data_IF_390787123347
#
_entry.id   IF_390787123347
#
_cell.length_a   1.000
_cell.length_b   1.000
_cell.length_c   1.000
_cell.angle_alpha   90.00
_cell.angle_beta   90.00
_cell.angle_gamma   90.00
#
_symmetry.space_group_name_H-M   'P 1'
#
loop_
_entity.id
_entity.type
_entity.pdbx_description
1 polymer ?
#
# COMPACT_ATOMS: atom_id res chain seq x y z
N UNK A 1 8.18 -5.27 -21.03
CA UNK A 1 9.24 -5.10 -20.23
C UNK A 1 9.78 -5.81 -19.02
N UNK A 2 8.97 -6.44 -18.62
CA UNK A 2 9.52 -7.19 -17.08
C UNK A 2 10.35 -9.03 -18.27
N UNK A 3 9.43 -8.95 -18.80
CA UNK A 3 9.91 -10.49 -19.44
C UNK A 3 10.79 -10.17 -20.62
N UNK A 4 11.34 -9.01 -21.02
CA UNK A 4 12.53 -9.22 -21.76
C UNK A 4 13.62 -8.83 -20.86
N UNK A 5 13.74 -7.80 -19.95
CA UNK A 5 14.69 -7.28 -19.32
C UNK A 5 15.35 -8.46 -18.41
N UNK A 6 14.13 -9.49 -18.01
CA UNK A 6 14.10 -10.70 -17.51
C UNK A 6 15.56 -11.60 -18.44
N UNK A 7 14.47 -12.14 -19.43
CA UNK A 7 14.95 -12.54 -20.70
C UNK A 7 16.56 -12.16 -20.49
N UNK A 8 16.93 -10.67 -20.87
CA UNK A 8 18.75 -10.59 -21.21
C UNK A 8 19.20 -10.80 -19.63
N UNK A 9 18.71 -10.55 -18.50
CA UNK A 9 19.31 -11.09 -17.78
C UNK A 9 20.05 -12.68 -17.41
N UNK A 10 18.99 -13.45 -17.77
CA UNK A 10 19.55 -14.66 -18.22
C UNK A 10 20.36 -14.77 -18.54
N UNK A 11 20.04 -14.14 -19.93
CA UNK A 11 21.13 -14.68 -21.08
C UNK A 11 22.86 -13.92 -21.09
N UNK A 12 22.63 -12.89 -20.00
CA UNK A 12 24.23 -12.31 -19.73
C UNK A 12 24.17 -13.15 -18.32
N UNK A 13 23.79 -13.62 -17.64
CA UNK A 13 24.18 -14.39 -16.44
C UNK A 13 24.16 -13.58 -14.82
N UNK A 14 22.89 -12.70 -15.20
CA UNK A 14 23.21 -11.63 -14.35
C UNK A 14 22.02 -12.58 -13.04
N UNK A 15 21.14 -13.03 -13.80
CA UNK A 15 20.05 -13.60 -13.31
C UNK A 15 20.01 -15.46 -13.11
N UNK A 16 19.69 -16.74 -12.55
CA UNK A 16 19.67 -17.82 -12.60
C UNK A 16 18.14 -17.89 -12.70
N UNK A 17 17.71 -18.75 -14.06
CA UNK A 17 16.72 -19.49 -13.67
C UNK A 17 16.98 -21.14 -13.00
N UNK A 18 16.38 -21.12 -12.15
CA UNK A 18 16.52 -22.48 -11.27
C UNK A 18 15.40 -23.69 -11.56
N UNK A 19 14.51 -23.13 -12.60
CA UNK A 19 13.21 -23.95 -12.75
C UNK A 19 12.14 -22.85 -13.96
N UNK A 20 11.31 -23.23 -14.15
CA UNK A 20 9.83 -22.48 -14.84
C UNK A 20 8.88 -23.06 -14.01
N UNK A 21 8.56 -24.46 -13.42
CA UNK A 21 7.39 -25.10 -12.60
C UNK A 21 8.05 -26.26 -12.15
N UNK A 22 7.33 -25.19 -10.22
CA UNK A 22 7.24 -26.59 -8.99
C UNK A 22 5.70 -26.42 -8.32
N UNK A 23 6.24 -27.56 -7.79
CA UNK A 23 5.07 -27.16 -6.46
C UNK A 23 5.36 -26.50 -5.76
N UNK A 24 4.03 -25.86 -5.42
CA UNK A 24 4.09 -24.99 -4.38
C UNK A 24 4.38 -25.97 -2.85
N UNK A 25 5.44 -24.95 -2.31
CA UNK A 25 5.69 -25.61 -0.59
C UNK A 25 4.57 -25.66 0.01
N UNK A 26 4.61 -26.69 1.00
CA UNK A 26 3.44 -27.39 2.28
C UNK A 26 3.72 -26.47 3.01
N UNK A 27 1.87 -25.76 3.51
CA UNK A 27 1.73 -24.64 3.94
C UNK A 27 1.98 -25.41 5.28
N UNK A 28 1.71 -26.35 5.79
CA UNK A 28 1.92 -27.12 7.17
C UNK A 28 2.90 -26.30 8.17
N UNK A 29 3.87 -25.75 7.93
CA UNK A 29 4.83 -25.68 8.66
C UNK A 29 4.57 -24.06 9.30
N UNK A 30 3.61 -23.57 8.66
CA UNK A 30 3.06 -22.02 8.67
C UNK A 30 1.28 -21.67 9.59
N UNK A 31 1.06 -23.01 9.18
CA UNK A 31 -0.77 -22.93 9.11
C UNK A 31 -0.70 -22.89 10.55
N UNK A 32 -1.50 -21.79 10.81
CA UNK A 32 -2.53 -21.61 12.15
C UNK A 32 -1.19 -21.86 13.48
N UNK A 33 -0.10 -21.10 13.18
CA UNK A 33 0.89 -21.10 14.35
C UNK A 33 1.08 -19.72 14.30
N UNK A 34 -0.38 -19.09 14.70
CA UNK A 34 -0.21 -17.84 16.11
C UNK A 34 0.12 -17.99 16.52
N UNK A 35 1.28 -17.25 17.76
CA UNK A 35 1.28 -16.92 18.92
C UNK A 35 0.13 -15.59 19.64
N UNK A 36 -0.71 -15.46 19.64
CA UNK A 36 -1.75 -14.65 19.48
C UNK A 36 -1.50 -14.26 21.44
N UNK A 37 -0.96 -14.89 22.79
CA UNK A 37 -0.70 -14.52 23.67
C UNK A 37 0.87 -13.98 23.45
N UNK A 38 1.85 -14.44 23.02
CA UNK A 38 3.15 -13.56 23.09
C UNK A 38 2.82 -12.12 21.83
N UNK A 39 1.70 -12.02 21.26
CA UNK A 39 1.70 -10.60 20.85
C UNK A 39 0.70 -10.16 21.79
N UNK A 40 0.35 -10.19 22.73
CA UNK A 40 -0.29 -9.10 23.07
C UNK A 40 0.61 -9.11 24.57
N UNK A 41 1.88 -9.39 24.76
CA UNK A 41 2.97 -8.97 25.89
C UNK A 41 2.51 -7.41 25.35
N UNK A 42 3.02 -6.68 26.35
CA UNK A 42 2.87 -5.09 26.90
C UNK A 42 4.17 -4.49 25.86
N UNK A 43 5.05 -5.10 25.54
CA UNK A 43 6.23 -4.74 24.60
C UNK A 43 5.89 -4.71 23.28
N UNK A 44 4.67 -5.84 22.98
CA UNK A 44 4.77 -5.73 21.53
C UNK A 44 3.11 -5.32 21.03
N UNK A 45 2.35 -4.35 21.71
CA UNK A 45 1.16 -3.60 21.94
C UNK A 45 1.84 -2.67 20.93
N UNK A 46 2.55 -1.46 21.12
CA UNK A 46 3.18 -0.71 19.99
C UNK A 46 3.46 -1.02 18.98
N UNK A 47 3.99 -2.25 18.62
CA UNK A 47 4.16 -2.70 17.05
C UNK A 47 2.99 -3.16 16.14
N UNK A 48 1.93 -3.83 17.42
CA UNK A 48 0.78 -3.96 16.45
C UNK A 48 -0.04 -2.81 16.24
N UNK A 49 0.21 -1.41 16.91
CA UNK A 49 -0.53 -0.44 16.86
C UNK A 49 0.46 0.13 15.28
N UNK A 50 1.58 0.14 15.12
CA UNK A 50 2.61 0.73 14.52
C UNK A 50 2.10 -0.41 12.86
N UNK A 51 2.08 -1.85 12.92
CA UNK A 51 1.39 -2.31 12.06
C UNK A 51 -0.42 -2.28 11.38
N UNK A 52 -0.94 -2.15 12.58
CA UNK A 52 -2.39 -1.38 12.00
C UNK A 52 -2.37 -0.33 11.56
N UNK A 53 -1.91 0.77 12.59
CA UNK A 53 -2.02 1.78 11.24
C UNK A 53 -0.64 2.05 10.24
N UNK A 54 -0.13 1.37 9.80
CA UNK A 54 0.35 1.14 8.36
C UNK A 54 -1.09 0.64 7.27
N UNK A 55 -0.83 -0.92 7.65
CA UNK A 55 -1.78 -1.44 7.29
C UNK A 55 -3.31 -0.64 6.42
N UNK A 56 -3.80 0.11 7.34
CA UNK A 56 -5.29 0.78 7.35
C UNK A 56 -4.66 1.96 6.49
N UNK A 57 -3.87 2.99 6.20
CA UNK A 57 -3.15 3.67 5.77
C UNK A 57 -2.71 3.77 4.50
N UNK A 58 -2.09 2.74 3.86
CA UNK A 58 -1.41 1.91 3.25
C UNK A 58 -2.52 1.50 2.14
N UNK A 59 -3.39 0.74 2.75
CA UNK A 59 -4.78 -0.11 2.31
C UNK A 59 -5.88 1.12 1.95
N UNK A 60 -5.98 2.38 2.70
CA UNK A 60 -7.39 3.34 2.76
C UNK A 60 -6.62 4.26 1.35
N UNK A 61 -5.33 4.55 1.25
CA UNK A 61 -5.09 5.41 0.32
C UNK A 61 -4.88 4.88 -1.20
N UNK A 62 -4.39 3.77 -0.99
CA UNK A 62 -4.28 2.60 -1.97
C UNK A 62 -6.07 2.59 -3.16
N UNK A 63 -7.00 2.18 -2.00
CA UNK A 63 -8.40 1.93 -2.34
C UNK A 63 -8.85 3.43 -3.06
N UNK A 64 -8.32 4.74 -2.08
CA UNK A 64 -9.07 5.92 -2.94
C UNK A 64 -8.16 6.26 -3.98
N UNK A 65 -7.17 6.40 -4.18
CA UNK A 65 -6.28 6.13 -5.40
C UNK A 65 -6.83 5.46 -6.61
N UNK A 66 -7.12 4.19 -6.33
CA UNK A 66 -7.25 3.17 -7.39
C UNK A 66 -9.22 3.79 -7.72
N UNK A 67 -9.95 3.81 -6.83
CA UNK A 67 -11.74 3.95 -6.77
C UNK A 67 -11.26 5.51 -7.86
N UNK A 68 -10.63 6.34 -7.70
CA UNK A 68 -10.54 7.41 -8.27
C UNK A 68 -10.00 7.49 -9.65
N UNK A 69 -9.18 6.50 -10.02
CA UNK A 69 -8.65 6.01 -11.60
C UNK A 69 -9.51 5.20 -12.06
N UNK A 70 -10.93 4.49 -11.27
CA UNK A 70 -11.57 3.91 -11.98
C UNK A 70 -13.32 4.33 -11.95
N UNK A 71 -13.01 6.25 -11.84
CA UNK A 71 -14.58 6.51 -11.59
C UNK A 71 -15.26 5.85 -11.16
N UNK A 72 -14.90 5.47 -9.69
CA UNK A 72 -16.50 5.16 -8.74
C UNK A 72 -15.94 6.08 -7.15
N UNK A 73 -15.75 7.45 -7.28
CA UNK A 73 -15.84 8.01 -6.22
C UNK A 73 -17.36 8.82 -6.58
N UNK A 74 -17.74 8.90 -5.95
CA UNK A 74 -19.25 10.11 -5.43
C UNK A 74 -18.57 11.97 -6.14
N UNK A 75 -19.75 12.26 -6.05
CA UNK A 75 -19.43 13.84 -6.75
C UNK A 75 -18.45 14.65 -5.14
N UNK A 76 -18.54 13.85 -4.41
CA UNK A 76 -18.37 14.79 -2.99
C UNK A 76 -16.29 14.06 -2.27
N UNK A 77 -16.24 13.25 -3.45
CA UNK A 77 -15.06 12.61 -3.71
C UNK A 77 -14.30 11.21 -2.63
N UNK A 78 -15.83 11.05 -2.50
CA UNK A 78 -15.92 9.80 -1.45
C UNK A 78 -15.96 8.41 -1.99
N UNK A 79 -15.58 7.29 -1.88
CA UNK A 79 -15.53 6.19 -2.33
C UNK A 79 -17.05 5.46 -1.48
N UNK A 80 -18.01 5.48 -2.23
CA UNK A 80 -19.31 5.16 -1.59
C UNK A 80 -19.40 3.37 -0.82
N UNK A 81 -18.80 2.67 -1.10
CA UNK A 81 -18.27 1.43 -0.50
C UNK A 81 -16.91 0.70 -0.06
N UNK A 82 -16.49 2.21 0.64
CA UNK A 82 -14.98 1.99 0.95
C UNK A 82 -14.90 1.23 2.26
N UNK A 83 -16.40 1.18 3.61
CA UNK A 83 -16.35 0.15 4.36
C UNK A 83 -16.31 -1.57 3.74
N UNK A 84 -16.70 -2.06 3.36
CA UNK A 84 -17.26 -3.13 2.75
C UNK A 84 -15.61 -3.76 1.75
N UNK A 85 -14.96 -2.42 0.94
CA UNK A 85 -13.43 -2.63 0.90
C UNK A 85 -12.66 -3.24 1.86
N UNK A 86 -12.44 -2.17 2.76
CA UNK A 86 -11.84 -2.13 3.77
C UNK A 86 -12.51 -3.48 4.98
N UNK A 87 -13.25 -4.09 4.90
CA UNK A 87 -13.50 -5.41 5.35
C UNK A 87 -13.48 -6.45 4.38
N UNK A 88 -13.15 -6.48 3.61
CA UNK A 88 -13.12 -7.56 2.32
C UNK A 88 -11.16 -7.93 2.65
N UNK A 89 -10.73 -5.92 2.80
CA UNK A 89 -9.37 -6.73 2.90
C UNK A 89 -8.59 -7.22 4.59
N UNK A 90 -9.57 -6.29 5.24
CA UNK A 90 -9.35 -7.19 6.71
C UNK A 90 -9.43 -8.63 6.62
N UNK A 91 -10.08 -9.56 6.45
CA UNK A 91 -10.65 -10.44 6.10
C UNK A 91 -9.67 -11.09 5.29
N UNK A 92 -9.31 -10.86 4.19
CA UNK A 92 -7.96 -11.50 3.33
C UNK A 92 -6.84 -11.34 4.23
N UNK A 93 -6.64 -10.62 4.99
CA UNK A 93 -5.33 -10.06 6.14
C UNK A 93 -5.58 -11.30 7.27
N UNK A 94 -6.78 -11.23 7.92
CA UNK A 94 -6.88 -12.21 8.73
C UNK A 94 -6.77 -13.94 8.27
N UNK A 95 -7.07 -14.20 6.74
CA UNK A 95 -7.02 -15.23 6.26
C UNK A 95 -5.24 -15.47 6.04
N UNK A 96 -4.42 -14.57 5.36
CA UNK A 96 -3.30 -14.58 5.32
C UNK A 96 -2.85 -15.04 6.94
N UNK A 97 -2.67 -14.09 7.96
CA UNK A 97 -2.13 -14.68 8.75
C UNK A 97 -2.48 -15.54 9.33
N UNK A 98 -3.47 -16.39 9.35
CA UNK A 98 -3.82 -17.86 9.58
C UNK A 98 -3.23 -18.50 8.68
N UNK A 99 -2.72 -18.30 7.58
CA UNK A 99 -1.63 -19.34 6.47
C UNK A 99 -0.46 -19.23 7.04
N UNK A 100 -0.16 -18.50 7.64
CA UNK A 100 1.44 -17.43 7.94
C UNK A 100 2.36 -16.66 6.58
N UNK A 101 1.44 -16.14 6.01
CA UNK A 101 2.07 -15.17 5.34
C UNK A 101 1.73 -13.63 6.13
N UNK A 102 2.22 -12.70 5.46
CA UNK A 102 2.40 -11.08 5.78
C UNK A 102 0.58 -10.64 5.50
N UNK A 103 1.06 -9.68 5.89
CA UNK A 103 -0.58 -8.55 5.91
C UNK A 103 -0.84 -8.80 4.35
N UNK A 104 -2.01 -8.98 4.09
CA UNK A 104 -2.92 -9.03 2.16
C UNK A 104 -3.15 -7.44 2.66
N UNK A 105 -2.84 -7.08 1.63
CA UNK A 105 -3.44 -5.13 0.72
C UNK A 105 -3.69 -5.42 -0.20
N UNK A 106 -4.48 -4.08 -0.34
CA UNK A 106 -4.30 -3.85 -1.75
C UNK A 106 -3.54 -2.95 -2.81
N UNK A 107 -3.52 -3.56 -4.02
CA UNK A 107 -2.45 -2.81 -4.99
C UNK A 107 -2.28 -1.59 -5.62
N UNK A 108 -1.41 -0.71 -5.29
CA UNK A 108 -1.89 0.50 -6.71
C UNK A 108 -1.58 0.02 -7.75
N UNK A 109 -0.79 -1.21 -8.21
CA UNK A 109 -0.50 -1.59 -9.99
C UNK A 109 -1.86 -1.83 -9.94
N UNK A 110 -3.09 -2.25 -9.83
CA UNK A 110 -4.24 -2.31 -9.87
C UNK A 110 -4.84 -0.80 -10.99
N UNK A 111 -4.34 -0.11 -10.86
CA UNK A 111 -4.43 1.03 -11.56
C UNK A 111 -4.12 0.40 -13.34
N UNK A 112 -3.54 -0.07 -13.60
CA UNK A 112 -2.83 -0.16 -14.56
C UNK A 112 -3.96 -1.53 -15.25
N UNK A 113 -4.51 -2.22 -14.25
CA UNK A 113 -5.49 -3.31 -14.79
C UNK A 113 -6.87 -2.00 -15.24
N UNK A 114 -6.86 -1.33 -14.49
CA UNK A 114 -7.94 -0.31 -14.94
C UNK A 114 -7.88 0.66 -15.88
N UNK A 115 -6.96 0.84 -16.39
CA UNK A 115 -6.04 1.75 -17.45
C UNK A 115 -6.67 0.76 -18.69
N UNK A 116 -6.58 -0.50 -18.60
CA UNK A 116 -6.80 -1.27 -19.46
C UNK A 116 -8.39 -1.86 -19.87
N UNK A 117 -8.93 -1.06 -18.70
CA UNK A 117 -10.59 -1.32 -18.95
C UNK A 117 -11.23 -2.47 -17.80
N UNK A 118 -10.15 -3.15 -16.98
CA UNK A 118 -10.71 -3.91 -15.69
C UNK A 118 -11.45 -2.97 -14.85
N UNK A 119 -12.40 -2.80 -14.90
CA UNK A 119 -13.16 -2.25 -13.47
C UNK A 119 -14.31 -3.05 -12.70
N UNK A 120 -14.34 -4.25 -13.19
CA UNK A 120 -15.44 -5.33 -12.34
C UNK A 120 -14.74 -6.39 -11.19
N UNK A 121 -15.70 -6.64 -10.45
CA UNK A 121 -15.20 -7.89 -9.51
C UNK A 121 -14.83 -9.22 -10.21
N UNK A 122 -15.40 -8.94 -11.73
CA UNK A 122 -14.85 -10.48 -12.23
C UNK A 122 -13.35 -10.10 -12.77
N UNK A 123 -13.03 -9.10 -13.12
CA UNK A 123 -11.28 -8.86 -13.53
C UNK A 123 -10.50 -9.11 -12.28
N UNK A 124 -11.27 -8.58 -10.34
CA UNK A 124 -10.60 -9.15 -9.39
C UNK A 124 -10.51 -10.93 -9.30
N UNK A 125 -11.60 -11.30 -9.83
CA UNK A 125 -11.64 -12.63 -9.77
C UNK A 125 -10.66 -13.57 -10.86
N UNK A 126 -10.80 -12.64 -11.91
CA UNK A 126 -9.52 -13.31 -12.56
C UNK A 126 -8.48 -13.47 -11.93
N UNK A 127 -7.64 -12.46 -11.39
CA UNK A 127 -6.39 -11.54 -10.74
C UNK A 127 -5.92 -12.66 -9.66
N UNK A 128 -7.19 -13.10 -9.08
CA UNK A 128 -6.76 -14.23 -7.76
C UNK A 128 -6.75 -15.51 -8.36
N UNK A 129 -7.48 -15.60 -9.30
CA UNK A 129 -6.88 -17.39 -9.98
C UNK A 129 -5.67 -16.88 -10.37
N UNK A 130 -4.90 -16.27 -11.17
CA UNK A 130 -3.20 -16.26 -11.99
C UNK A 130 -2.91 -15.72 -10.87
N UNK A 131 -2.78 -15.62 -9.50
CA UNK A 131 -2.29 -15.57 -8.16
C UNK A 131 -2.24 -17.13 -7.78
N UNK A 132 -3.04 -17.76 -8.06
CA UNK A 132 -2.97 -18.84 -7.51
C UNK A 132 -2.48 -20.17 -8.66
N UNK A 133 -2.56 -19.51 -9.88
CA UNK A 133 -1.68 -20.71 -10.87
C UNK A 133 -0.04 -19.99 -10.52
N UNK A 134 -0.03 -18.76 -10.34
CA UNK A 134 1.42 -18.31 -10.21
C UNK A 134 2.31 -19.24 -9.00
N UNK A 135 1.30 -19.92 -8.31
CA UNK A 135 2.04 -20.66 -7.15
C UNK A 135 3.43 -21.55 -7.56
N UNK A 136 2.28 -22.25 -8.78
CA UNK A 136 3.70 -23.12 -9.79
C UNK A 136 4.80 -22.61 -10.27
N UNK A 137 4.50 -21.53 -10.51
CA UNK A 137 5.89 -20.52 -11.22
C UNK A 137 6.94 -19.82 -10.35
N UNK A 138 7.11 -20.10 -8.57
CA UNK A 138 7.73 -19.57 -7.91
C UNK A 138 8.83 -19.82 -8.58
N UNK A 139 9.06 -20.67 -8.86
CA UNK A 139 11.22 -20.42 -9.46
C UNK A 139 11.18 -19.20 -10.91
N UNK A 140 9.96 -19.36 -11.79
CA UNK A 140 10.01 -18.25 -12.74
C UNK A 140 9.62 -16.59 -12.12
N UNK A 141 8.98 -16.59 -11.11
CA UNK A 141 9.05 -15.44 -10.39
C UNK A 141 10.42 -15.12 -9.53
N UNK A 142 10.95 -15.62 -8.70
CA UNK A 142 12.37 -16.22 -8.17
C UNK A 142 13.17 -15.42 -9.16
N UNK A 143 13.40 -15.57 -10.60
CA UNK A 143 14.45 -15.20 -11.69
C UNK A 143 14.09 -13.84 -11.67
N UNK A 144 12.89 -13.36 -11.29
CA UNK A 144 12.93 -11.59 -12.14
C UNK A 144 13.95 -10.75 -11.41
N UNK A 145 14.65 -10.24 -11.74
CA UNK A 145 15.27 -9.20 -10.78
C UNK A 145 14.49 -7.99 -10.11
N UNK A 146 15.05 -7.36 -9.34
CA UNK A 146 13.99 -5.76 -9.14
C UNK A 146 14.27 -5.25 -10.04
N UNK A 147 15.28 -4.72 -10.55
CA UNK A 147 15.31 -3.61 -11.91
C UNK A 147 14.55 -4.23 -12.78
N UNK A 148 13.90 -5.48 -12.97
CA UNK A 148 13.22 -5.64 -14.43
C UNK A 148 12.03 -4.95 -14.08
N UNK A 149 11.63 -5.08 -12.71
CA UNK A 149 9.98 -4.33 -12.25
C UNK A 149 10.02 -3.11 -12.31
N UNK A 150 11.09 -1.99 -11.92
CA UNK A 150 11.01 -1.08 -11.98
C UNK A 150 10.38 -0.06 -12.69
N UNK A 151 10.71 -0.53 -14.25
CA UNK A 151 10.27 0.28 -15.13
C UNK A 151 8.30 0.13 -15.23
N UNK A 152 7.99 -0.83 -14.61
CA UNK A 152 6.62 -1.15 -14.25
C UNK A 152 5.86 -0.23 -13.23
N UNK A 153 6.68 -0.20 -12.10
CA UNK A 153 6.34 0.89 -10.99
C UNK A 153 6.86 2.01 -11.22
N UNK A 154 7.38 2.40 -12.71
CA UNK A 154 7.26 4.41 -12.86
C UNK A 154 6.18 4.10 -13.72
N UNK A 155 6.01 3.68 -14.67
CA UNK A 155 4.58 3.40 -15.15
C UNK A 155 2.98 3.48 -14.42
N UNK A 156 2.88 2.94 -13.15
CA UNK A 156 2.01 2.74 -12.24
C UNK A 156 2.13 4.18 -11.54
N UNK A 157 3.45 4.67 -11.41
CA UNK A 157 3.44 5.81 -10.52
C UNK A 157 3.06 6.94 -11.52
N UNK A 158 3.33 6.79 -12.88
CA UNK A 158 3.09 7.74 -13.99
C UNK A 158 1.29 8.14 -13.81
N UNK A 159 0.41 6.91 -14.02
CA UNK A 159 -0.46 6.51 -14.62
C UNK A 159 -1.25 7.64 -12.97
N UNK A 160 -0.55 7.41 -11.77
CA UNK A 160 -1.41 7.78 -10.59
C UNK A 160 -0.66 9.26 -10.14
N UNK A 161 0.18 9.73 -11.43
CA UNK A 161 0.25 11.39 -10.97
C UNK A 161 -0.59 12.65 -11.80
N UNK A 162 -1.33 11.85 -12.06
CA UNK A 162 -3.00 12.60 -12.46
C UNK A 162 -3.55 13.22 -11.04
N UNK A 163 -3.26 12.28 -10.36
CA UNK A 163 -3.98 12.83 -8.99
C UNK A 163 -3.86 14.10 -8.03
N UNK A 164 -2.21 14.82 -8.51
CA UNK A 164 -1.34 15.51 -8.08
C UNK A 164 -1.77 16.40 -8.34
N UNK A 165 -2.86 16.47 -9.75
CA UNK A 165 -3.63 18.11 -10.14
C UNK A 165 -5.10 18.32 -9.78
N UNK A 166 -5.38 17.22 -8.92
CA UNK A 166 -6.08 17.88 -8.00
C UNK A 166 -6.10 18.36 -6.80
N UNK A 167 -4.52 18.54 -6.01
CA UNK A 167 -4.18 19.51 -5.34
C UNK A 167 -3.92 20.86 -5.52
N UNK A 168 -4.72 21.91 -4.81
CA UNK A 168 -4.93 23.35 -4.59
C UNK A 168 -3.13 23.74 -4.38
N UNK A 169 -2.52 23.59 -5.59
CA UNK A 169 -0.82 24.30 -5.88
C UNK A 169 -0.80 25.73 -4.87
N UNK A 170 -2.06 26.20 -4.89
CA UNK A 170 -1.77 27.73 -4.83
C UNK A 170 -1.93 28.04 -3.18
N UNK A 171 -2.37 26.88 -2.90
CA UNK A 171 -2.70 27.00 -1.45
C UNK A 171 -1.67 26.18 -0.81
N UNK A 172 -0.67 27.30 -0.22
CA UNK A 172 0.33 26.83 0.74
C UNK A 172 -0.21 25.93 2.19
N UNK A 173 -1.08 26.23 2.47
CA UNK A 173 -1.17 25.22 3.58
C UNK A 173 -2.15 23.89 3.07
N UNK A 174 -2.09 23.80 1.79
CA UNK A 174 -2.32 22.52 1.21
C UNK A 174 -1.48 21.65 0.46
N UNK A 175 -0.31 22.57 0.13
CA UNK A 175 0.62 21.88 -0.68
C UNK A 175 1.85 21.73 -0.16
N UNK A 176 1.97 22.13 0.91
CA UNK A 176 3.35 21.83 2.04
C UNK A 176 3.13 20.64 2.92
N UNK A 177 2.14 20.77 3.22
CA UNK A 177 1.93 18.93 3.92
C UNK A 177 1.93 18.01 3.04
N UNK A 178 2.00 18.05 1.41
CA UNK A 178 1.73 17.19 0.89
C UNK A 178 3.22 16.93 0.39
N UNK A 179 3.90 17.78 0.10
CA UNK A 179 5.52 17.83 -0.26
C UNK A 179 6.03 17.17 0.79
N UNK A 180 5.86 17.49 2.10
CA UNK A 180 6.61 16.69 3.14
C UNK A 180 6.08 15.55 3.23
N UNK A 181 4.83 14.84 2.85
CA UNK A 181 4.45 13.44 2.99
C UNK A 181 5.13 12.72 1.68
N UNK A 182 5.13 13.49 0.35
CA UNK A 182 5.67 12.66 -0.81
C UNK A 182 7.50 12.58 -0.31
N UNK A 183 8.30 13.96 0.50
CA UNK A 183 9.53 13.67 0.76
C UNK A 183 9.90 13.10 1.60
N UNK A 184 9.23 12.88 2.70
CA UNK A 184 9.41 11.91 3.90
C UNK A 184 9.37 10.40 3.61
N UNK A 185 8.41 10.05 2.60
CA UNK A 185 8.38 8.71 2.37
C UNK A 185 9.65 7.83 1.91
N UNK A 186 10.07 8.49 0.80
CA UNK A 186 11.11 7.80 0.17
C UNK A 186 12.55 8.31 1.36
N UNK A 187 12.78 9.55 2.05
CA UNK A 187 13.56 9.55 2.83
C UNK A 187 13.65 8.50 4.12
N UNK A 188 12.35 8.28 4.62
CA UNK A 188 12.20 7.61 6.00
C UNK A 188 12.08 5.87 5.48
N UNK A 189 12.12 5.71 3.89
CA UNK A 189 11.61 3.79 3.31
C UNK A 189 10.19 3.35 4.08
N UNK A 190 9.23 4.88 4.28
CA UNK A 190 7.98 4.25 5.09
C UNK A 190 7.11 5.18 4.55
N UNK A 191 6.31 4.54 4.03
CA UNK A 191 4.66 5.27 3.52
C UNK A 191 4.15 5.64 4.75
N UNK A 192 4.16 5.20 6.05
CA UNK A 192 3.17 5.40 7.12
C UNK A 192 4.10 6.13 8.25
N UNK A 193 5.65 6.76 7.83
CA UNK A 193 6.13 7.91 8.07
C UNK A 193 5.87 9.03 7.71
N UNK A 194 6.19 8.79 6.08
CA UNK A 194 5.06 9.92 5.34
C UNK A 194 4.06 10.71 5.09
N UNK A 195 2.86 9.65 5.74
CA UNK A 195 1.80 10.09 6.20
C UNK A 195 1.67 10.44 7.40
N UNK A 196 2.86 10.22 8.63
CA UNK A 196 2.60 10.79 9.66
C UNK A 196 3.09 12.15 9.29
N UNK A 197 3.90 12.11 8.70
CA UNK A 197 4.92 13.78 8.82
C UNK A 197 3.85 14.96 8.03
N UNK A 198 3.14 14.38 7.21
CA UNK A 198 2.51 14.96 6.12
C UNK A 198 1.28 15.42 7.04
N UNK A 199 0.75 14.68 7.63
CA UNK A 199 -0.69 14.95 8.95
C UNK A 199 -0.08 16.17 10.13
N UNK A 200 0.79 15.91 10.21
CA UNK A 200 1.55 16.60 11.38
C UNK A 200 1.72 18.07 11.10
N UNK A 201 2.60 18.10 9.28
CA UNK A 201 3.10 19.46 8.77
C UNK A 201 1.21 19.78 8.27
N UNK A 202 0.01 19.04 8.13
CA UNK A 202 -0.56 19.60 7.89
C UNK A 202 -1.62 19.98 8.76
N UNK A 203 -1.72 19.67 10.39
CA UNK A 203 -2.37 20.42 11.43
C UNK A 203 -1.66 21.68 12.03
N UNK A 204 -0.33 21.31 11.86
CA UNK A 204 0.33 22.62 12.52
C UNK A 204 0.58 23.57 11.60
N UNK A 205 1.01 23.79 9.99
CA UNK A 205 0.65 24.74 9.18
C UNK A 205 -1.09 25.24 8.88
N UNK A 206 -2.07 24.18 9.59
CA UNK A 206 -3.26 25.19 9.53
C UNK A 206 -3.57 25.49 10.70
N UNK A 207 -2.99 25.53 11.89
CA UNK A 207 -2.70 26.45 13.30
C UNK A 207 -2.12 27.60 13.08
N UNK A 208 -1.02 27.41 12.33
CA UNK A 208 -0.30 28.55 12.60
C UNK A 208 -0.88 29.85 11.77
N UNK A 209 -1.53 28.86 10.26
CA UNK A 209 -2.31 30.14 9.33
C UNK A 209 -3.44 30.41 10.08
N UNK A 210 -4.14 29.98 11.46
CA UNK A 210 -5.21 30.67 11.84
C UNK A 210 -6.31 29.95 11.17
N UNK A 211 -6.11 29.17 10.44
CA UNK A 211 -7.51 28.44 9.61
C UNK A 211 -8.01 27.22 10.48
N UNK A 212 -8.62 27.50 11.94
CA UNK A 212 -8.86 26.41 12.86
C UNK A 212 -9.83 25.82 12.53
N UNK A 213 -11.24 26.48 11.70
CA UNK A 213 -12.34 25.98 11.18
C UNK A 213 -12.01 24.91 10.22
N UNK A 214 -11.28 24.41 9.22
CA UNK A 214 -10.71 24.01 8.54
C UNK A 214 -9.79 22.63 9.09
N UNK A 215 -9.86 22.28 10.25
CA UNK A 215 -8.94 21.43 11.03
C UNK A 215 -10.15 20.20 11.28
N UNK A 216 -9.72 18.99 10.70
CA UNK A 216 -10.94 18.35 10.94
C UNK A 216 -10.07 17.52 12.45
N UNK A 217 -11.02 17.38 12.86
CA UNK A 217 -10.72 16.74 14.39
C UNK A 217 -10.22 15.80 14.15
N UNK A 218 -10.28 14.47 13.28
CA UNK A 218 -9.76 13.01 13.29
C UNK A 218 -7.96 13.38 12.85
N UNK A 219 -8.20 14.12 12.09
CA UNK A 219 -6.59 14.44 11.42
C UNK A 219 -5.92 14.82 12.75
N UNK A 220 -6.16 15.85 13.27
CA UNK A 220 -5.84 16.66 14.94
C UNK A 220 -5.45 15.46 15.39
N UNK A 221 -6.41 14.51 16.33
CA UNK A 221 -5.96 13.27 16.92
C UNK A 221 -5.06 12.42 16.22
N UNK A 222 -5.46 12.74 15.13
CA UNK A 222 -3.95 11.09 14.24
C UNK A 222 -2.65 11.71 14.11
N UNK A 223 -2.55 13.31 14.42
CA UNK A 223 -1.42 14.32 14.06
C UNK A 223 -0.94 13.91 15.68
N UNK A 224 -1.76 13.83 16.59
CA UNK A 224 -1.50 13.80 18.21
C UNK A 224 -0.49 12.43 18.49
N UNK A 225 -1.65 11.55 18.07
CA UNK A 225 -0.73 9.72 17.92
C UNK A 225 -0.07 9.90 17.24
N UNK A 226 0.83 10.15 16.22
CA UNK A 226 1.86 10.23 15.20
C UNK A 226 3.04 10.96 16.08
N UNK A 227 3.12 12.32 16.52
CA UNK A 227 3.87 12.77 17.39
C UNK A 227 4.17 12.39 18.74
N UNK A 228 3.19 11.41 19.26
CA UNK A 228 3.40 10.41 20.45
C UNK A 228 4.14 9.26 20.04
N UNK A 229 3.52 8.45 18.67
CA UNK A 229 4.56 7.56 18.24
C UNK A 229 5.85 7.83 17.93
N UNK A 230 6.46 8.66 17.33
CA UNK A 230 7.58 9.28 17.19
C UNK A 230 8.29 9.74 17.91
N UNK A 231 8.01 10.49 19.11
CA UNK A 231 8.58 10.78 20.17
C UNK A 231 8.46 9.62 21.41
N UNK A 232 8.03 8.85 21.23
CA UNK A 232 8.15 7.06 22.38
C UNK A 232 8.93 6.20 22.10
N UNK A 233 8.20 6.13 20.32
CA UNK A 233 8.86 5.02 19.63
C UNK A 233 10.65 4.68 18.52
N UNK A 234 10.89 6.24 18.43
CA UNK A 234 11.58 6.37 17.78
C UNK A 234 13.15 5.92 18.06
#
# INVERSE_FOLDING_TARGET
GILLVTGLSILFGLSQLTGVVSMPPSLMPTLLQLDIMGALDIGLISVIFAFLFVDLFDTSGTLVGVAQKADLLDKDGKMPKLGRALLADSTATMAGAALGTSTTTSYIESAAGISAGGRTGLSACVVAVLFLLALFFAPLAGAVPAYATAPALLFVAVLMMSSLAQIDWDDLTVAAPVVVAALAMPLTFSIANGIAFGFIAWTLIKLLAGRWRELNPALVVLSVLFVVKLGWFA
#
